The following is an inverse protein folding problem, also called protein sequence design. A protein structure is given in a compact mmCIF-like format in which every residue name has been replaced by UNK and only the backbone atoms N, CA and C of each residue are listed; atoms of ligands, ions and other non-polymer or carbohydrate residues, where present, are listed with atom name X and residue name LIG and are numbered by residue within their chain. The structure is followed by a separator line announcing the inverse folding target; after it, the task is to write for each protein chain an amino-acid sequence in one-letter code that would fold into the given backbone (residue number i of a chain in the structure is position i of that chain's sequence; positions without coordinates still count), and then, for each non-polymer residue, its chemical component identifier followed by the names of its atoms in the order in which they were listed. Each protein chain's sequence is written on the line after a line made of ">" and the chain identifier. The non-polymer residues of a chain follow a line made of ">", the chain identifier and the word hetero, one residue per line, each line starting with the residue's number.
data_IF_312932049171
#
_entry.id   IF_312932049171
#
_cell.length_a   1.000
_cell.length_b   1.000
_cell.length_c   1.000
_cell.angle_alpha   90.00
_cell.angle_beta   90.00
_cell.angle_gamma   90.00
#
_symmetry.space_group_name_H-M   'P 1'
#
loop_
_entity.id
_entity.type
_entity.pdbx_description
1 polymer ?
#
# COMPACT_ATOMS: atom_id res chain seq x y z
N UNK A 1 13.29 -23.16 -10.66
CA UNK A 1 13.61 -21.42 -10.36
C UNK A 1 11.95 -20.72 -10.54
N UNK A 2 12.29 -20.29 -9.27
CA UNK A 2 10.90 -19.90 -9.49
C UNK A 2 11.04 -18.03 -9.80
N UNK A 3 10.06 -17.74 -11.03
CA UNK A 3 10.96 -16.14 -11.38
C UNK A 3 10.23 -15.33 -10.47
N UNK A 4 10.58 -14.37 -9.67
CA UNK A 4 9.69 -13.70 -8.53
C UNK A 4 9.90 -12.60 -9.64
N UNK A 5 8.53 -12.18 -9.45
CA UNK A 5 7.83 -10.87 -10.19
C UNK A 5 8.57 -9.82 -9.66
N UNK A 6 8.73 -8.97 -10.61
CA UNK A 6 8.93 -7.57 -10.19
C UNK A 6 8.21 -6.46 -10.55
N UNK A 7 8.21 -5.71 -9.50
CA UNK A 7 7.12 -4.15 -9.95
C UNK A 7 8.45 -3.14 -10.00
N UNK A 8 7.87 -2.32 -10.98
CA UNK A 8 8.77 -1.18 -11.48
C UNK A 8 7.72 0.26 -10.47
N UNK A 9 8.71 0.80 -9.92
CA UNK A 9 7.83 2.49 -9.06
C UNK A 9 8.97 3.30 -9.50
N UNK A 10 8.28 4.53 -9.79
CA UNK A 10 8.83 5.74 -10.11
C UNK A 10 9.38 6.15 -9.27
N UNK A 11 10.79 7.07 -8.95
CA UNK A 11 11.65 7.65 -7.88
C UNK A 11 10.53 8.50 -7.06
N UNK A 12 9.73 9.12 -8.05
CA UNK A 12 9.17 10.41 -7.21
C UNK A 12 8.00 9.85 -6.24
N UNK A 13 7.10 8.50 -6.36
CA UNK A 13 6.27 7.93 -6.06
C UNK A 13 6.89 7.01 -4.59
N UNK A 14 7.84 6.37 -4.77
CA UNK A 14 9.06 6.12 -3.59
C UNK A 14 8.84 7.12 -2.60
N UNK A 15 9.80 8.34 -3.10
CA UNK A 15 10.11 9.45 -2.07
C UNK A 15 8.77 10.16 -1.44
N UNK A 16 7.47 10.01 -2.13
CA UNK A 16 6.21 10.41 -1.95
C UNK A 16 5.58 9.65 -0.52
N UNK A 17 5.76 8.12 -0.83
CA UNK A 17 5.31 7.41 0.21
C UNK A 17 5.76 7.14 1.26
N UNK A 18 7.44 7.18 0.98
CA UNK A 18 8.33 7.21 2.38
C UNK A 18 8.43 8.67 3.06
N UNK A 19 8.13 9.71 2.59
CA UNK A 19 7.80 10.57 3.28
C UNK A 19 6.60 10.99 3.97
N UNK A 20 5.63 10.64 3.48
CA UNK A 20 3.87 10.46 4.04
C UNK A 20 4.07 9.62 5.21
N UNK A 21 4.89 8.49 5.19
CA UNK A 21 5.53 7.57 6.39
C UNK A 21 5.54 8.27 7.37
N UNK A 22 7.33 9.17 6.99
CA UNK A 22 8.25 9.82 7.88
C UNK A 22 7.45 10.97 9.26
N UNK A 23 6.21 11.45 8.11
CA UNK A 23 5.87 12.92 8.61
C UNK A 23 4.00 11.90 9.60
N UNK A 24 4.12 10.75 9.77
CA UNK A 24 3.16 9.98 10.44
C UNK A 24 4.03 9.33 11.38
N UNK A 25 5.19 9.55 11.91
CA UNK A 25 5.89 8.82 12.53
C UNK A 25 5.84 7.80 14.33
N UNK A 26 4.39 8.20 14.49
CA UNK A 26 3.98 8.36 15.92
C UNK A 26 2.55 6.82 15.54
N UNK A 27 1.83 7.24 14.32
CA UNK A 27 0.52 6.57 13.67
C UNK A 27 0.61 5.51 12.76
N UNK A 28 0.00 4.62 12.73
CA UNK A 28 -0.30 3.45 11.20
C UNK A 28 -1.10 4.48 10.29
N UNK A 29 -1.12 4.45 8.84
CA UNK A 29 -1.60 5.35 8.37
C UNK A 29 -1.50 4.19 7.08
N UNK A 30 -2.37 4.77 6.06
CA UNK A 30 -2.91 3.92 4.99
C UNK A 30 -3.05 4.78 3.65
N UNK A 31 -3.12 4.11 2.79
CA UNK A 31 -3.70 4.92 1.46
C UNK A 31 -4.07 4.53 0.26
N UNK A 32 -4.27 5.10 -0.91
CA UNK A 32 -4.65 4.27 -2.03
C UNK A 32 -3.24 4.99 -3.38
N UNK A 33 -2.70 4.21 -3.78
CA UNK A 33 -1.76 5.08 -5.19
C UNK A 33 -2.59 4.64 -6.25
N UNK A 34 -3.15 5.78 -7.03
CA UNK A 34 -4.01 5.92 -8.32
C UNK A 34 -2.75 5.78 -9.14
N UNK A 35 -3.06 5.76 -10.57
CA UNK A 35 -2.30 5.72 -11.77
C UNK A 35 -2.96 6.09 -12.93
N UNK A 36 -2.57 7.41 -13.49
CA UNK A 36 -2.52 7.79 -14.17
C UNK A 36 -2.01 7.96 -15.39
N UNK A 37 -1.97 7.38 -16.89
CA UNK A 37 -0.59 7.35 -17.60
C UNK A 37 0.57 6.75 -16.61
N UNK A 38 1.56 8.14 -16.87
CA UNK A 38 2.80 7.84 -16.18
C UNK A 38 2.70 8.53 -14.62
N UNK A 39 1.64 9.46 -14.42
CA UNK A 39 1.27 10.18 -12.97
C UNK A 39 0.73 9.08 -12.06
N UNK A 40 1.38 8.95 -10.56
CA UNK A 40 0.81 8.58 -9.59
C UNK A 40 0.54 9.54 -8.58
N UNK A 41 -0.56 9.21 -8.01
CA UNK A 41 -1.17 9.85 -7.04
C UNK A 41 -1.52 8.98 -5.42
N UNK A 42 -0.85 10.07 -4.15
CA UNK A 42 -0.90 9.20 -3.30
C UNK A 42 -2.57 10.02 -2.39
N UNK A 43 -3.52 9.19 -1.91
CA UNK A 43 -4.13 9.53 -1.81
C UNK A 43 -4.67 8.73 -0.01
N UNK A 44 -4.25 9.60 0.94
CA UNK A 44 -3.99 9.28 2.45
C UNK A 44 -5.52 8.80 2.68
N UNK A 45 -6.12 7.87 3.40
CA UNK A 45 -7.01 7.37 4.14
C UNK A 45 -7.10 6.89 5.52
N UNK A 46 -7.92 8.07 6.58
CA UNK A 46 -7.63 7.95 7.62
C UNK A 46 -7.58 6.44 8.22
N UNK A 47 -6.65 6.59 8.67
CA UNK A 47 -6.80 4.44 9.39
C UNK A 47 -7.84 4.47 10.32
N UNK A 48 -9.19 3.91 10.58
CA UNK A 48 -9.63 3.98 11.69
C UNK A 48 -9.24 2.44 12.70
N UNK A 49 -9.02 2.77 13.77
CA UNK A 49 -8.53 1.81 14.67
C UNK A 49 -9.87 1.13 15.42
N UNK A 50 -9.98 -0.23 14.91
CA UNK A 50 -10.84 -1.31 15.99
C UNK A 50 -10.93 -1.77 16.98
N UNK A 51 -9.73 -0.86 18.07
CA UNK A 51 -8.89 -1.54 19.02
C UNK A 51 -8.28 -2.97 18.94
N UNK A 52 -8.10 -3.60 18.38
CA UNK A 52 -7.65 -4.78 17.73
C UNK A 52 -5.86 -5.05 17.63
N UNK A 53 -5.74 -3.62 17.47
CA UNK A 53 -3.93 -3.19 16.87
C UNK A 53 -3.86 -3.81 15.54
N UNK A 54 -4.93 -3.89 14.83
CA UNK A 54 -4.76 -4.32 13.57
C UNK A 54 -5.10 -2.95 12.70
N UNK A 55 -4.73 -1.97 12.26
CA UNK A 55 -5.08 -1.01 11.38
C UNK A 55 -5.56 -0.91 9.90
N UNK A 56 -6.41 -1.88 9.54
CA UNK A 56 -7.82 -1.82 8.58
C UNK A 56 -7.45 -0.58 8.11
N UNK A 57 -7.28 0.20 8.18
CA UNK A 57 -7.15 1.62 7.64
C UNK A 57 -8.24 2.37 6.43
N UNK A 58 -9.12 1.04 5.74
CA UNK A 58 -9.59 1.78 4.46
C UNK A 58 -10.95 0.55 4.71
N UNK A 59 -12.11 1.23 4.62
CA UNK A 59 -13.18 0.50 4.97
C UNK A 59 -13.73 0.10 3.30
N UNK A 60 -14.10 -0.90 2.91
CA UNK A 60 -14.35 -1.26 1.80
C UNK A 60 -15.56 -0.23 1.16
N UNK A 61 -16.48 0.82 1.34
CA UNK A 61 -17.05 1.62 0.63
C UNK A 61 -15.94 2.86 0.87
N UNK A 62 -15.31 3.32 1.74
CA UNK A 62 -13.91 4.43 0.98
C UNK A 62 -13.48 4.03 0.29
N UNK A 63 -12.89 2.91 0.15
CA UNK A 63 -11.98 2.11 -0.98
C UNK A 63 -12.52 2.30 -2.46
N UNK A 64 -14.15 1.88 -2.55
CA UNK A 64 -14.55 1.81 -3.43
C UNK A 64 -15.10 3.50 -3.76
N UNK A 65 -15.41 4.06 -3.10
CA UNK A 65 -15.08 5.61 -3.49
C UNK A 65 -14.13 6.25 -4.12
N UNK A 66 -12.77 5.65 -3.50
CA UNK A 66 -11.50 6.60 -4.54
C UNK A 66 -11.21 5.67 -5.21
N UNK A 67 -11.59 4.65 -5.52
CA UNK A 67 -11.09 4.04 -7.33
C UNK A 67 -12.16 4.50 -7.96
N UNK A 68 -13.58 4.55 -7.76
CA UNK A 68 -14.56 5.47 -8.93
C UNK A 68 -14.13 6.37 -9.03
N UNK A 69 -13.78 7.38 -7.44
CA UNK A 69 -13.55 9.06 -8.13
C UNK A 69 -11.78 8.85 -9.11
N UNK A 70 -11.01 7.63 -9.31
CA UNK A 70 -9.94 7.77 -9.85
C UNK A 70 -10.28 7.45 -11.43
N UNK A 71 -11.43 6.40 -11.57
CA UNK A 71 -11.64 5.61 -12.93
C UNK A 71 -12.19 6.91 -13.10
N UNK A 72 -13.62 7.93 -12.61
CA UNK A 72 -14.10 8.92 -13.45
C UNK A 72 -12.62 9.90 -14.06
N UNK A 73 -11.66 9.89 -12.97
CA UNK A 73 -10.71 11.04 -13.66
C UNK A 73 -10.17 10.28 -15.00
N UNK A 74 -10.23 9.01 -15.26
CA UNK A 74 -9.02 8.13 -16.55
C UNK A 74 -8.10 7.63 -16.01
N UNK A 75 -8.02 7.41 -14.46
CA UNK A 75 -7.36 6.80 -13.73
C UNK A 75 -7.32 5.23 -13.02
N UNK A 76 -6.69 4.60 -12.69
CA UNK A 76 -6.88 3.18 -12.12
C UNK A 76 -6.43 3.16 -10.78
N UNK A 77 -6.37 2.12 -10.28
CA UNK A 77 -6.08 1.98 -9.12
C UNK A 77 -4.92 1.26 -9.10
N UNK A 78 -3.49 1.27 -8.59
CA UNK A 78 -2.34 1.02 -8.94
C UNK A 78 -1.66 0.07 -7.90
N UNK A 79 -1.69 0.35 -5.96
CA UNK A 79 -1.22 0.13 -5.11
C UNK A 79 -2.19 0.58 -3.93
N UNK A 80 -2.17 -0.36 -3.38
CA UNK A 80 -2.52 0.29 -1.47
C UNK A 80 -1.30 -0.07 -0.94
N UNK A 81 -1.26 1.30 0.18
CA UNK A 81 -0.23 1.53 1.13
C UNK A 81 -0.71 1.41 2.64
N UNK A 82 0.38 0.83 3.19
CA UNK A 82 -0.17 0.84 4.88
C UNK A 82 1.62 1.02 5.48
N UNK A 83 1.64 1.79 6.13
CA UNK A 83 3.13 2.13 7.13
C UNK A 83 2.70 1.90 8.43
N UNK A 84 3.80 0.99 8.99
CA UNK A 84 3.90 0.81 10.59
C UNK A 84 5.16 1.51 11.25
N UNK A 85 5.03 2.65 12.08
CA UNK A 85 5.77 3.09 12.57
C UNK A 85 6.82 1.96 13.60
N UNK A 86 6.38 1.29 14.40
CA UNK A 86 7.08 0.06 15.34
C UNK A 86 6.80 -1.53 14.76
N UNK A 87 6.18 -1.63 13.80
CA UNK A 87 6.50 -3.58 13.11
C UNK A 87 7.27 -3.62 11.84
N UNK A 88 7.33 -4.87 12.00
CA UNK A 88 8.34 -5.04 10.59
C UNK A 88 7.34 -4.68 9.22
N UNK A 89 8.02 -4.42 8.49
CA UNK A 89 7.72 -4.46 6.66
C UNK A 89 6.92 -5.82 5.80
N UNK A 90 6.11 -6.29 7.04
CA UNK A 90 4.91 -7.53 6.71
C UNK A 90 3.51 -7.10 6.75
N UNK A 91 2.70 -7.38 5.27
CA UNK A 91 1.61 -7.48 5.54
C UNK A 91 0.86 -7.88 6.68
N UNK A 92 0.10 -7.23 7.32
CA UNK A 92 -1.14 -7.44 8.50
C UNK A 92 -2.77 -7.41 7.57
N UNK A 93 -2.59 -8.32 7.08
CA UNK A 93 -3.78 -8.63 6.17
C UNK A 93 -4.15 -9.88 6.11
N UNK A 94 -5.50 -10.21 6.09
CA UNK A 94 -6.43 -10.91 5.80
C UNK A 94 -6.79 -11.48 4.61
N UNK A 95 -7.39 -12.47 4.01
CA UNK A 95 -7.81 -13.40 2.80
C UNK A 95 -9.21 -12.07 2.45
N UNK A 96 -9.92 -11.93 3.81
CA UNK A 96 -11.18 -11.09 3.77
C UNK A 96 -10.76 -9.70 3.47
N UNK A 97 -9.99 -9.28 4.58
CA UNK A 97 -9.22 -7.71 3.64
C UNK A 97 -9.12 -7.46 2.16
N UNK A 98 -8.87 -8.17 1.61
CA UNK A 98 -8.09 -8.18 -0.10
C UNK A 98 -9.17 -9.22 -1.21
N UNK A 99 -9.86 -9.60 -0.41
CA UNK A 99 -11.03 -9.96 -1.03
C UNK A 99 -11.90 -8.89 -2.25
N UNK A 100 -12.13 -9.29 -3.30
CA UNK A 100 -12.75 -7.77 -4.43
C UNK A 100 -11.47 -7.04 -4.97
N UNK A 101 -10.62 -6.89 -4.25
CA UNK A 101 -9.62 -6.22 -5.31
C UNK A 101 -8.82 -6.75 -6.54
N UNK A 102 -8.95 -5.89 -7.56
CA UNK A 102 -7.96 -6.42 -8.44
C UNK A 102 -6.27 -6.64 -7.94
N UNK A 103 -5.89 -7.56 -9.24
CA UNK A 103 -4.58 -7.78 -8.78
C UNK A 103 -3.85 -6.42 -8.35
N UNK A 104 -3.73 -5.71 -6.94
CA UNK A 104 -3.20 -4.75 -7.20
C UNK A 104 -1.66 -4.76 -6.05
N UNK A 105 -0.93 -4.03 -6.20
CA UNK A 105 0.14 -3.91 -5.21
C UNK A 105 0.24 -3.68 -4.35
N UNK A 106 0.39 -4.28 -3.20
CA UNK A 106 0.13 -3.65 -1.32
C UNK A 106 1.65 -3.48 -1.09
N UNK A 107 1.71 -2.31 -0.87
CA UNK A 107 3.22 -1.77 -0.30
C UNK A 107 3.15 -1.33 1.18
N UNK A 108 4.13 -1.95 1.73
CA UNK A 108 4.31 -2.28 3.91
C UNK A 108 5.49 -1.29 3.64
N UNK A 109 5.42 -0.37 4.28
CA UNK A 109 6.03 0.27 4.88
C UNK A 109 6.66 0.42 6.34
N UNK A 110 7.93 0.39 6.83
CA UNK A 110 7.96 0.06 7.70
C UNK A 110 9.28 1.06 8.81
N UNK A 111 8.93 1.68 9.66
CA UNK A 111 10.26 2.70 10.28
C UNK A 111 10.87 1.87 11.56
N UNK A 112 10.48 0.85 11.98
CA UNK A 112 11.11 -0.29 12.26
C UNK A 112 12.47 -0.33 12.50
N UNK A 113 13.02 0.04 11.71
CA UNK A 113 14.34 -0.18 10.96
C UNK A 113 15.55 1.11 11.44
N UNK A 114 16.58 0.70 12.32
CA UNK A 114 17.09 1.67 12.91
C UNK A 114 18.17 2.40 11.84
N UNK A 115 17.64 3.73 11.41
CA UNK A 115 18.38 4.15 10.84
C UNK A 115 18.16 4.16 9.22
N UNK A 116 17.41 3.77 8.71
CA UNK A 116 16.56 3.61 7.26
C UNK A 116 14.81 2.57 7.56
N UNK A 117 14.45 3.63 5.97
CA UNK A 117 12.91 3.27 6.30
C UNK A 117 13.19 1.99 5.11
N UNK A 118 11.96 1.10 5.48
CA UNK A 118 12.08 -0.50 4.62
C UNK A 118 11.10 -0.49 3.88
N UNK A 119 10.44 -0.41 2.63
CA UNK A 119 9.66 -0.37 2.01
C UNK A 119 9.64 -1.81 0.87
N UNK A 120 8.06 -2.68 1.13
CA UNK A 120 8.24 -4.20 0.54
C UNK A 120 6.68 -4.62 -0.02
N UNK A 121 7.27 -4.90 -1.09
CA UNK A 121 6.42 -5.18 -2.56
C UNK A 121 5.45 -6.77 -1.78
N UNK A 122 3.90 -6.58 -2.03
CA UNK A 122 3.38 -7.51 -1.99
C UNK A 122 2.08 -7.74 -3.24
N UNK A 123 2.03 -8.87 -4.04
CA UNK A 123 0.81 -9.62 -4.67
C UNK A 123 0.11 -10.36 -4.31
N UNK A 124 -1.47 -10.38 -4.54
CA UNK A 124 -1.93 -11.75 -4.50
C UNK A 124 -1.75 -13.05 -5.99
N UNK A 125 -1.38 -13.79 -4.98
CA UNK A 125 -0.77 -14.81 -6.13
C UNK A 125 -2.04 -15.64 -6.10
N UNK A 126 -3.56 -16.26 -6.84
CA UNK A 126 -4.01 -17.22 -6.40
C UNK A 126 -4.97 -17.20 -5.44
N UNK A 127 -4.58 -17.25 -3.83
CA UNK A 127 -5.19 -17.12 -2.74
C UNK A 127 -4.10 -16.76 -1.59
N UNK A 128 -2.70 -16.34 -2.06
CA UNK A 128 -1.89 -16.19 -0.87
C UNK A 128 -0.97 -14.60 -1.25
N UNK A 129 -0.67 -13.88 -0.30
CA UNK A 129 0.42 -12.62 -1.01
C UNK A 129 1.83 -13.35 -0.70
N UNK A 130 2.14 -12.75 -2.39
CA UNK A 130 3.67 -13.37 -2.31
C UNK A 130 4.71 -11.67 -2.96
N UNK A 131 6.20 -11.92 -1.48
CA UNK A 131 6.79 -10.57 -1.81
C UNK A 131 6.87 -10.30 -3.50
N UNK A 132 6.86 -9.64 -3.83
CA UNK A 132 7.60 -9.17 -5.45
C UNK A 132 8.72 -7.94 -5.14
N UNK A 133 9.54 -8.34 -5.89
CA UNK A 133 10.62 -7.13 -6.15
C UNK A 133 10.50 -6.02 -6.35
N UNK A 134 10.82 -4.60 -5.96
CA UNK A 134 10.47 -3.42 -5.98
C UNK A 134 12.01 -2.87 -7.11
N UNK A 135 11.58 -1.91 -7.96
CA UNK A 135 12.47 -1.96 -8.94
C UNK A 135 11.93 -0.18 -9.20
N UNK A 136 13.47 0.61 -8.73
CA UNK A 136 12.65 1.88 -8.81
C UNK A 136 14.01 2.84 -10.13
#
# INVERSE_FOLDING_TARGET
>A
MTIKQSVRLSRPLVNALLHEAQISSDKTIAGLVTQRESTFRCQPIQAQSDGAGVFFAISAAERRVAIQAAEQQGGQLFAVYQSYPKAPALPAVTDADVAGLPETLYLVISLNTKGVLEMRGFQRQANQLEEVDLMI
#
